data_IF_078492544463
#
_entry.id   IF_078492544463
#
_cell.length_a   1.000
_cell.length_b   1.000
_cell.length_c   1.000
_cell.angle_alpha   90.00
_cell.angle_beta   90.00
_cell.angle_gamma   90.00
#
_symmetry.space_group_name_H-M   'P 1'
#
loop_
_entity.id
_entity.type
_entity.pdbx_description
1 polymer ?
#
# COMPACT_ATOMS: atom_id res chain seq x y z
N UNK A 1 -7.59 25.26 31.62
CA UNK A 1 -8.16 27.15 32.04
C UNK A 1 -9.80 26.28 31.77
N UNK A 2 -10.46 27.10 32.81
CA UNK A 2 -11.98 27.08 33.32
C UNK A 2 -12.53 28.01 32.39
N UNK A 3 -13.31 27.10 31.77
CA UNK A 3 -14.47 28.17 31.05
C UNK A 3 -15.59 28.79 31.55
N UNK A 4 -15.86 29.38 31.09
CA UNK A 4 -17.31 30.70 31.64
C UNK A 4 -18.29 30.65 31.16
N UNK A 5 -19.73 31.29 31.75
CA UNK A 5 -21.12 31.20 31.58
C UNK A 5 -21.09 32.73 31.47
N UNK A 6 -21.60 33.73 30.37
CA UNK A 6 -22.07 34.69 30.30
C UNK A 6 -23.54 34.91 30.44
N UNK A 7 -24.26 35.09 31.46
CA UNK A 7 -25.76 35.61 31.31
C UNK A 7 -25.68 36.99 30.53
N UNK A 8 -26.30 36.70 28.88
CA UNK A 8 -26.73 38.02 27.87
C UNK A 8 -27.66 38.32 28.46
N UNK A 9 -28.60 38.30 29.22
CA UNK A 9 -29.64 39.25 29.89
C UNK A 9 -29.57 39.94 31.11
N UNK A 10 -28.57 39.55 31.71
CA UNK A 10 -28.08 40.43 33.08
C UNK A 10 -26.92 40.60 32.86
N UNK A 11 -26.62 41.86 33.48
CA UNK A 11 -24.80 42.55 33.62
C UNK A 11 -24.85 42.83 35.18
N UNK A 12 -24.23 42.60 35.68
CA UNK A 12 -23.80 43.22 36.93
C UNK A 12 -22.89 44.35 37.54
N UNK A 13 -23.47 45.34 37.75
CA UNK A 13 -22.67 46.34 37.67
C UNK A 13 -22.68 46.73 39.06
N UNK A 14 -21.32 47.47 39.53
CA UNK A 14 -21.21 48.36 41.29
C UNK A 14 -22.58 49.53 41.53
N UNK A 15 -23.58 49.09 42.05
CA UNK A 15 -24.32 49.85 42.59
C UNK A 15 -23.60 50.74 43.35
N UNK A 16 -24.23 52.63 43.60
CA UNK A 16 -24.16 53.39 44.57
C UNK A 16 -23.48 53.00 45.68
N UNK A 17 -23.94 52.00 46.74
CA UNK A 17 -23.51 51.50 47.82
C UNK A 17 -22.36 50.30 47.89
N UNK A 18 -21.43 50.38 46.26
CA UNK A 18 -20.29 49.58 45.96
C UNK A 18 -20.80 47.99 46.20
N UNK A 19 -22.31 47.56 46.15
CA UNK A 19 -22.78 45.86 45.74
C UNK A 19 -22.96 46.12 44.64
N UNK A 20 -22.97 44.29 44.05
CA UNK A 20 -22.95 43.87 42.79
C UNK A 20 -24.56 44.26 42.52
N UNK A 21 -25.11 45.10 41.57
CA UNK A 21 -26.41 44.87 41.31
C UNK A 21 -26.87 44.53 40.17
N UNK A 22 -27.63 43.83 39.53
CA UNK A 22 -28.35 43.01 38.52
C UNK A 22 -29.02 43.65 38.13
N UNK A 23 -28.88 43.76 36.71
CA UNK A 23 -29.31 44.94 35.64
C UNK A 23 -29.74 44.50 34.01
N UNK A 24 -30.30 44.53 33.69
CA UNK A 24 -31.45 44.05 32.45
C UNK A 24 -30.67 44.82 31.52
N UNK A 25 -30.00 43.59 30.55
CA UNK A 25 -29.52 44.38 29.29
C UNK A 25 -30.53 44.34 28.01
N UNK A 26 -30.03 45.04 27.15
CA UNK A 26 -30.98 45.18 25.69
C UNK A 26 -31.40 44.48 25.25
N UNK A 27 -31.24 42.83 25.80
CA UNK A 27 -30.96 41.52 25.16
C UNK A 27 -31.87 41.01 26.20
N UNK A 28 -32.63 40.83 27.29
CA UNK A 28 -33.67 40.67 28.18
C UNK A 28 -34.95 40.66 27.33
N UNK A 29 -35.24 38.91 27.58
CA UNK A 29 -36.34 38.33 26.77
C UNK A 29 -36.09 37.83 25.34
N UNK A 30 -35.42 38.89 25.24
CA UNK A 30 -35.11 38.14 23.52
C UNK A 30 -33.50 37.27 23.38
N UNK A 31 -33.69 36.20 22.18
CA UNK A 31 -32.53 34.80 21.61
C UNK A 31 -32.18 34.51 23.49
N UNK A 32 -31.09 33.86 23.01
CA UNK A 32 -30.47 32.66 23.96
C UNK A 32 -29.62 33.05 25.04
N UNK A 33 -30.10 32.82 26.45
CA UNK A 33 -29.50 33.59 27.22
C UNK A 33 -28.41 33.16 27.94
N UNK A 34 -28.13 32.27 28.08
CA UNK A 34 -26.58 31.71 28.80
C UNK A 34 -25.59 31.49 27.50
N UNK A 35 -24.32 31.83 27.47
CA UNK A 35 -22.93 31.79 26.26
C UNK A 35 -22.20 30.82 27.22
N UNK A 36 -22.03 29.66 27.13
CA UNK A 36 -20.96 29.42 27.33
C UNK A 36 -19.67 29.62 26.93
N UNK A 37 -18.44 29.47 27.23
CA UNK A 37 -17.20 29.70 26.85
C UNK A 37 -16.21 29.17 27.13
N UNK A 38 -15.12 28.83 26.38
CA UNK A 38 -13.90 28.18 26.36
C UNK A 38 -12.78 27.93 25.47
N UNK A 39 -11.68 28.10 25.92
CA UNK A 39 -10.65 28.23 25.17
C UNK A 39 -10.05 26.81 24.57
N UNK A 40 -10.09 26.42 23.45
CA UNK A 40 -9.86 25.37 22.64
C UNK A 40 -7.98 25.05 22.96
N UNK A 41 -7.27 23.61 22.86
CA UNK A 41 -6.22 23.08 22.82
C UNK A 41 -5.36 24.66 21.76
N UNK A 42 -5.91 24.71 20.79
CA UNK A 42 -5.18 25.53 19.55
C UNK A 42 -5.12 27.17 20.04
N UNK A 43 -5.46 27.12 21.32
CA UNK A 43 -5.98 28.65 21.78
C UNK A 43 -7.01 29.96 21.54
N UNK A 44 -7.84 28.92 20.29
CA UNK A 44 -9.12 29.62 20.00
C UNK A 44 -10.34 29.67 21.13
N UNK A 45 -11.09 31.08 21.43
CA UNK A 45 -12.15 30.76 22.16
C UNK A 45 -13.34 30.24 21.34
N UNK A 46 -14.14 29.13 21.74
CA UNK A 46 -15.38 29.26 21.34
C UNK A 46 -16.35 29.10 22.27
N UNK A 47 -17.47 29.03 21.61
CA UNK A 47 -18.89 29.33 22.50
C UNK A 47 -20.11 28.41 22.35
N UNK A 48 -21.13 28.49 23.14
CA UNK A 48 -22.24 27.81 22.90
C UNK A 48 -23.06 28.55 23.81
N UNK A 49 -24.36 28.65 22.76
CA UNK A 49 -25.50 29.53 23.88
C UNK A 49 -26.88 28.68 23.72
N UNK A 50 -27.20 28.90 25.00
CA UNK A 50 -28.49 27.95 25.67
C UNK A 50 -29.80 29.13 26.05
N UNK A 51 -31.01 28.38 26.19
CA UNK A 51 -32.23 29.57 26.22
C UNK A 51 -32.41 29.64 27.49
N UNK A 52 -33.01 30.12 27.82
CA UNK A 52 -33.77 30.29 29.32
C UNK A 52 -34.12 29.17 29.97
N UNK A 53 -33.39 29.66 31.07
CA UNK A 53 -33.57 28.29 32.52
C UNK A 53 -32.67 26.85 31.87
N UNK A 54 -32.05 27.46 30.98
CA UNK A 54 -31.01 26.19 30.83
C UNK A 54 -29.83 26.28 30.96
N UNK A 55 -29.46 27.04 32.52
CA UNK A 55 -28.37 27.46 33.00
C UNK A 55 -27.13 26.16 33.20
N UNK A 56 -28.06 25.00 33.62
CA UNK A 56 -27.07 23.65 34.19
C UNK A 56 -27.01 22.88 33.02
N UNK A 57 -27.45 22.94 32.11
CA UNK A 57 -27.15 22.63 30.88
C UNK A 57 -26.04 23.19 30.10
N UNK A 58 -25.98 24.49 30.10
CA UNK A 58 -24.24 25.06 30.08
C UNK A 58 -23.24 24.94 30.66
N UNK A 59 -23.50 24.32 32.27
CA UNK A 59 -22.86 23.96 32.84
C UNK A 59 -21.99 22.95 32.81
N UNK A 60 -22.90 21.63 32.58
CA UNK A 60 -22.76 20.31 32.03
C UNK A 60 -21.60 20.63 30.91
N UNK A 61 -22.23 20.98 30.07
CA UNK A 61 -21.40 20.97 28.53
C UNK A 61 -20.03 21.47 28.95
N UNK A 62 -19.94 23.00 29.61
CA UNK A 62 -18.62 23.07 29.90
C UNK A 62 -17.79 22.13 30.39
N UNK A 63 -18.31 21.21 31.65
CA UNK A 63 -17.78 20.42 32.26
C UNK A 63 -17.44 19.06 31.62
N UNK A 64 -18.20 18.77 30.58
CA UNK A 64 -17.83 17.47 29.45
C UNK A 64 -16.75 17.91 28.69
N UNK A 65 -16.89 19.39 28.56
CA UNK A 65 -15.87 19.82 27.17
C UNK A 65 -14.43 20.33 28.16
N UNK A 66 -14.47 20.42 28.74
CA UNK A 66 -13.32 20.62 30.04
C UNK A 66 -12.78 18.52 30.46
N UNK A 67 -13.24 18.14 30.68
CA UNK A 67 -13.18 16.88 30.48
C UNK A 67 -12.76 15.77 29.46
N UNK A 68 -13.18 16.20 28.07
CA UNK A 68 -12.91 15.97 26.99
C UNK A 68 -11.22 16.61 26.56
N UNK A 69 -10.92 17.70 26.63
CA UNK A 69 -9.75 18.63 26.70
C UNK A 69 -9.17 17.93 27.45
N UNK A 70 -9.25 17.06 29.28
CA UNK A 70 -7.88 16.92 29.72
C UNK A 70 -7.38 15.15 28.96
N UNK A 71 -8.88 14.81 28.54
CA UNK A 71 -8.26 12.91 28.14
C UNK A 71 -7.76 13.54 26.46
N UNK A 72 -7.65 14.71 25.97
CA UNK A 72 -7.35 14.69 24.53
C UNK A 72 -7.80 14.44 23.49
N UNK A 73 -9.81 13.96 24.15
CA UNK A 73 -10.54 13.55 23.16
C UNK A 73 -11.75 14.75 23.04
N UNK A 74 -10.90 15.84 22.78
CA UNK A 74 -11.91 17.03 22.40
C UNK A 74 -11.90 17.33 20.78
N UNK A 75 -12.97 16.93 20.58
CA UNK A 75 -13.32 17.09 18.73
C UNK A 75 -13.72 19.06 18.68
N UNK A 76 -13.68 20.02 17.88
CA UNK A 76 -13.57 21.32 17.32
C UNK A 76 -15.03 20.95 16.66
N UNK A 77 -15.99 21.69 17.15
CA UNK A 77 -17.37 21.31 16.27
C UNK A 77 -17.33 21.55 14.88
N UNK A 78 -16.21 22.66 14.55
CA UNK A 78 -16.19 22.85 13.10
C UNK A 78 -15.20 21.93 12.20
N UNK A 79 -14.48 21.60 13.01
CA UNK A 79 -13.22 20.44 12.16
C UNK A 79 -13.97 19.54 12.06
N UNK A 80 -15.44 18.63 13.24
CA UNK A 80 -15.72 17.66 12.71
C UNK A 80 -17.56 17.61 11.71
N UNK A 81 -17.22 18.91 10.71
CA UNK A 81 -18.35 19.40 10.22
C UNK A 81 -17.23 19.39 8.85
N UNK A 82 -16.09 19.12 8.47
CA UNK A 82 -15.92 18.65 7.54
C UNK A 82 -16.26 17.17 7.26
N UNK A 83 -15.95 16.95 5.74
CA UNK A 83 -16.37 15.65 4.78
C UNK A 83 -15.18 14.68 4.93
N UNK A 84 -15.49 13.25 4.99
CA UNK A 84 -14.50 12.39 4.77
C UNK A 84 -13.65 12.56 3.40
N UNK A 85 -14.55 12.84 2.36
CA UNK A 85 -13.84 12.93 0.99
C UNK A 85 -12.72 14.51 1.31
N UNK A 86 -13.68 15.70 1.45
CA UNK A 86 -12.66 17.21 1.70
C UNK A 86 -11.01 16.71 2.54
N UNK A 87 -11.48 16.16 3.67
CA UNK A 87 -10.61 15.72 4.49
C UNK A 87 -9.67 14.50 3.91
N UNK A 88 -9.33 13.88 3.57
CA UNK A 88 -8.96 12.70 2.65
C UNK A 88 -8.37 13.06 1.45
N UNK A 89 -8.86 14.18 0.44
CA UNK A 89 -8.01 14.94 -0.57
C UNK A 89 -6.95 15.54 -0.18
N UNK A 90 -6.88 16.40 1.71
CA UNK A 90 -5.55 17.19 2.04
C UNK A 90 -5.29 16.32 2.20
N UNK A 91 -5.42 14.94 3.41
CA UNK A 91 -4.52 14.12 3.53
C UNK A 91 -3.87 13.71 2.77
N UNK A 92 -4.11 12.84 1.61
CA UNK A 92 -3.44 12.20 0.08
C UNK A 92 -2.27 13.44 -0.40
N UNK A 93 -2.61 14.57 -0.29
CA UNK A 93 -1.95 16.17 -1.40
C UNK A 93 -1.04 15.82 0.39
N UNK A 94 -0.88 15.73 1.50
CA UNK A 94 0.00 16.11 2.14
C UNK A 94 1.14 14.62 2.43
N UNK A 95 0.29 13.96 1.63
CA UNK A 95 1.36 12.55 2.33
C UNK A 95 2.84 12.46 1.19
N UNK A 96 3.55 12.33 2.12
CA UNK A 96 5.40 11.79 1.18
C UNK A 96 5.62 10.55 1.10
N UNK A 97 4.57 9.69 0.60
CA UNK A 97 5.14 8.76 -0.06
C UNK A 97 5.11 8.29 -1.26
N UNK A 98 6.08 7.83 -2.04
CA UNK A 98 5.85 7.27 -3.11
C UNK A 98 4.59 7.86 -4.39
N UNK A 99 4.99 8.40 -5.40
CA UNK A 99 3.89 9.03 -6.23
C UNK A 99 3.02 7.80 -6.62
N UNK A 100 3.72 6.39 -6.85
CA UNK A 100 2.66 5.40 -7.77
C UNK A 100 1.53 5.16 -6.41
N UNK A 101 2.11 4.61 -4.97
CA UNK A 101 1.67 4.61 -3.85
C UNK A 101 0.63 5.60 -3.44
N UNK A 102 0.71 7.11 -4.13
CA UNK A 102 0.26 7.66 -3.49
C UNK A 102 -1.48 7.85 -4.37
N UNK A 103 -0.83 7.68 -5.77
CA UNK A 103 -1.94 7.68 -7.20
C UNK A 103 -3.09 6.30 -6.53
N UNK A 104 -2.03 5.43 -6.28
CA UNK A 104 -2.98 4.58 -5.60
C UNK A 104 -4.26 4.16 -4.78
N UNK A 105 -3.45 5.10 -3.47
CA UNK A 105 -4.51 5.31 -2.77
C UNK A 105 -5.51 6.11 -3.09
N UNK A 106 -5.62 7.23 -4.01
CA UNK A 106 -6.38 8.25 -4.81
C UNK A 106 -7.16 7.52 -5.63
N UNK A 107 -6.85 6.70 -6.54
CA UNK A 107 -7.91 5.90 -7.18
C UNK A 107 -8.77 4.81 -6.52
N UNK A 108 -8.65 4.07 -5.56
CA UNK A 108 -9.04 3.02 -4.34
C UNK A 108 -9.98 4.42 -3.71
N UNK A 109 -9.59 5.33 -3.01
CA UNK A 109 -10.67 5.93 -2.51
C UNK A 109 -11.86 7.05 -3.23
N UNK A 110 -11.30 6.92 -4.44
CA UNK A 110 -12.20 8.28 -5.22
C UNK A 110 -13.48 6.76 -6.01
N UNK A 111 -12.50 5.73 -6.79
CA UNK A 111 -13.17 4.86 -7.19
C UNK A 111 -14.77 4.15 -5.55
N UNK A 112 -14.08 3.82 -4.74
CA UNK A 112 -14.45 2.90 -3.79
C UNK A 112 -15.44 3.62 -2.37
N UNK A 113 -14.28 4.86 -2.02
CA UNK A 113 -14.74 5.11 -0.71
C UNK A 113 -15.72 6.37 -0.64
N UNK A 114 -15.12 7.12 -1.45
CA UNK A 114 -16.44 8.20 -1.96
C UNK A 114 -17.18 8.52 -2.09
N UNK A 115 -17.94 7.73 -3.10
CA UNK A 115 -19.41 7.42 -3.83
C UNK A 115 -20.13 6.95 -2.37
N UNK A 116 -19.59 6.45 -1.18
CA UNK A 116 -20.74 5.69 0.01
C UNK A 116 -20.45 6.24 1.10
N UNK A 117 -19.02 6.95 0.89
CA UNK A 117 -18.61 7.51 2.63
C UNK A 117 -18.36 8.95 1.99
N UNK A 118 -17.74 9.84 1.18
CA UNK A 118 -17.57 10.77 0.90
C UNK A 118 -17.85 11.98 1.74
N UNK A 119 -19.32 12.08 1.64
CA UNK A 119 -20.00 13.32 1.97
C UNK A 119 -20.48 13.58 3.42
N UNK A 120 -20.21 12.23 4.26
CA UNK A 120 -20.46 12.14 5.62
C UNK A 120 -19.76 13.01 6.52
N UNK A 121 -19.71 14.01 7.25
CA UNK A 121 -19.24 14.63 8.20
C UNK A 121 -18.06 13.71 8.93
N UNK A 122 -17.52 14.00 8.92
CA UNK A 122 -16.21 13.25 10.21
C UNK A 122 -16.62 12.80 11.44
N UNK A 123 -17.15 13.92 12.24
CA UNK A 123 -17.75 13.74 13.92
C UNK A 123 -19.19 12.70 13.46
N UNK A 124 -19.30 12.52 12.49
CA UNK A 124 -20.94 12.01 12.93
C UNK A 124 -20.73 10.06 12.17
N UNK A 125 -19.44 10.04 11.88
CA UNK A 125 -18.75 8.26 12.05
C UNK A 125 -19.10 7.90 12.72
N UNK A 126 -19.40 6.81 12.88
CA UNK A 126 -20.30 5.16 13.98
C UNK A 126 -19.64 4.28 13.28
N UNK A 127 -19.28 3.24 14.14
CA UNK A 127 -18.74 1.59 13.88
C UNK A 127 -20.00 1.08 12.78
N UNK A 128 -21.17 1.76 12.90
CA UNK A 128 -22.49 1.08 11.75
C UNK A 128 -21.71 1.19 10.50
N UNK A 129 -21.36 2.89 10.08
CA UNK A 129 -21.10 3.28 9.41
C UNK A 129 -20.00 2.59 8.33
N UNK A 130 -19.23 2.34 9.31
CA UNK A 130 -17.98 1.06 8.65
C UNK A 130 -18.32 -0.26 8.09
N UNK A 131 -19.18 -0.90 8.88
CA UNK A 131 -19.56 -2.18 8.83
C UNK A 131 -20.66 -2.20 7.66
N UNK A 132 -21.50 -1.38 7.29
CA UNK A 132 -22.28 -1.00 5.79
C UNK A 132 -20.96 -1.05 4.81
N UNK A 133 -20.17 0.37 4.59
CA UNK A 133 -19.25 0.07 3.70
C UNK A 133 -18.39 -1.16 3.79
N UNK A 134 -17.86 -1.70 4.95
CA UNK A 134 -17.40 -3.10 4.82
C UNK A 134 -18.34 -4.19 3.87
N UNK A 135 -19.38 -4.22 4.35
CA UNK A 135 -20.52 -4.44 3.34
C UNK A 135 -20.78 -5.06 1.50
N UNK A 136 -20.63 -3.31 1.92
CA UNK A 136 -20.89 -3.30 0.48
C UNK A 136 -19.85 -3.37 -0.68
N UNK A 137 -18.83 -3.24 -0.17
CA UNK A 137 -17.32 -3.89 -0.72
C UNK A 137 -17.11 -5.16 -1.55
N UNK A 138 -18.07 -5.68 -0.17
CA UNK A 138 -17.81 -7.20 -0.17
C UNK A 138 -19.10 -7.53 -1.42
N UNK A 139 -19.86 -7.15 -1.92
CA UNK A 139 -21.15 -7.22 -3.01
C UNK A 139 -20.61 -7.23 -4.16
N UNK A 140 -19.70 -5.90 -3.88
CA UNK A 140 -19.20 -5.30 -5.49
C UNK A 140 -18.13 -6.50 -6.31
N UNK A 141 -17.95 -7.52 -5.23
CA UNK A 141 -17.53 -8.81 -6.18
C UNK A 141 -15.80 -8.35 -6.64
N UNK A 142 -15.75 -7.22 -5.85
CA UNK A 142 -14.14 -7.04 -5.75
C UNK A 142 -13.18 -7.91 -5.37
N UNK A 143 -11.94 -8.56 -5.37
CA UNK A 143 -11.28 -9.57 -4.52
C UNK A 143 -10.75 -9.04 -3.26
N UNK A 144 -11.27 -9.56 -2.17
CA UNK A 144 -10.73 -9.54 -0.93
C UNK A 144 -9.59 -8.58 -0.66
N UNK A 145 -8.78 -9.13 -1.29
CA UNK A 145 -7.20 -8.66 -1.20
C UNK A 145 -6.94 -6.85 -1.45
N UNK A 146 -7.42 -7.03 -2.37
CA UNK A 146 -7.94 -5.31 -2.91
C UNK A 146 -8.90 -4.65 -2.17
N UNK A 147 -10.34 -5.43 -1.43
CA UNK A 147 -10.99 -4.69 -0.61
C UNK A 147 -10.57 -4.41 0.58
N UNK A 148 -9.67 -5.35 1.02
CA UNK A 148 -8.92 -5.09 2.08
C UNK A 148 -7.82 -3.70 2.16
N UNK A 149 -7.12 -3.47 1.03
CA UNK A 149 -6.08 -2.51 0.63
C UNK A 149 -7.54 -1.19 0.71
N UNK A 150 -8.71 -0.92 0.26
CA UNK A 150 -10.06 -0.01 -0.08
C UNK A 150 -9.89 0.21 1.62
N UNK A 151 -10.09 -0.97 2.33
CA UNK A 151 -10.26 -0.43 4.13
C UNK A 151 -9.14 0.11 4.99
N UNK A 152 -8.53 -0.86 4.43
CA UNK A 152 -6.84 -0.07 5.30
C UNK A 152 -6.70 1.62 4.97
N UNK A 153 -7.05 1.85 3.76
CA UNK A 153 -7.04 3.35 3.24
C UNK A 153 -7.83 4.44 4.19
N UNK A 154 -9.34 3.83 3.96
CA UNK A 154 -10.35 4.47 4.89
C UNK A 154 -9.76 4.09 6.11
N UNK A 155 -9.25 3.88 6.70
CA UNK A 155 -8.81 3.46 8.30
C UNK A 155 -8.06 4.32 8.22
N UNK A 156 -6.98 4.50 7.76
CA UNK A 156 -5.43 5.29 7.99
C UNK A 156 -6.31 7.32 7.68
N UNK A 157 -7.03 7.16 6.59
CA UNK A 157 -7.03 8.83 6.74
C UNK A 157 -7.96 8.69 8.35
N UNK A 158 -8.75 8.10 8.30
CA UNK A 158 -10.09 8.14 9.62
C UNK A 158 -8.65 8.27 11.14
N UNK A 159 -7.98 7.20 11.10
CA UNK A 159 -6.96 8.08 12.32
C UNK A 159 -6.00 9.03 12.21
N UNK A 160 -6.15 9.47 10.69
CA UNK A 160 -5.27 11.12 11.05
C UNK A 160 -6.17 11.52 11.77
N UNK A 161 -7.80 11.69 10.87
CA UNK A 161 -8.41 12.20 11.25
C UNK A 161 -8.66 12.31 12.46
N UNK A 162 -8.43 11.48 13.44
CA UNK A 162 -8.40 11.42 15.22
C UNK A 162 -7.09 12.01 15.81
N UNK A 163 -5.94 12.06 14.62
CA UNK A 163 -4.53 12.50 15.33
C UNK A 163 -4.80 14.39 14.93
N UNK A 164 -5.40 14.50 14.07
CA UNK A 164 -5.88 15.88 13.58
C UNK A 164 -6.97 16.34 14.82
N UNK A 165 -7.66 16.04 15.30
CA UNK A 165 -8.82 16.54 16.17
C UNK A 165 -9.84 16.85 15.47
N UNK A 166 -10.34 16.11 14.47
CA UNK A 166 -11.54 15.94 13.53
C UNK A 166 -12.76 15.41 13.95
N UNK A 167 -11.95 13.95 14.87
CA UNK A 167 -12.87 12.92 15.12
C UNK A 167 -13.00 12.46 16.00
N UNK A 168 -12.87 11.70 17.76
CA UNK A 168 -12.80 11.38 18.77
C UNK A 168 -11.80 10.31 19.17
N UNK A 169 -12.26 8.96 18.25
CA UNK A 169 -12.15 8.25 18.03
C UNK A 169 -12.38 7.33 16.94
N UNK A 170 -11.28 6.63 16.15
CA UNK A 170 -11.52 6.08 14.93
C UNK A 170 -12.32 4.40 15.13
N UNK A 171 -13.79 4.94 13.82
CA UNK A 171 -14.40 3.67 14.40
C UNK A 171 -14.49 2.61 13.75
N UNK A 172 -13.24 2.23 13.13
CA UNK A 172 -12.53 1.20 12.23
C UNK A 172 -11.70 0.35 13.78
N UNK A 173 -11.77 1.16 14.88
CA UNK A 173 -11.20 0.25 15.89
C UNK A 173 -11.95 -0.19 16.58
N UNK A 174 -13.36 -0.05 17.00
CA UNK A 174 -14.19 -0.98 17.75
C UNK A 174 -14.28 -2.22 16.90
N UNK A 175 -14.34 -3.00 18.53
CA UNK A 175 -14.73 -4.84 17.99
C UNK A 175 -15.51 -5.42 17.03
N UNK A 176 -16.40 -4.52 16.82
CA UNK A 176 -17.42 -5.23 15.84
C UNK A 176 -17.25 -4.36 14.65
N UNK A 177 -16.33 -3.98 14.27
CA UNK A 177 -16.13 -3.90 13.16
C UNK A 177 -14.46 -5.08 12.55
N UNK A 178 -14.73 -5.92 11.57
CA UNK A 178 -14.07 -6.59 10.81
C UNK A 178 -13.62 -5.89 9.45
N UNK A 179 -12.30 -5.96 9.11
CA UNK A 179 -12.39 -5.98 7.65
C UNK A 179 -12.03 -6.96 6.94
N UNK A 180 -12.65 -6.38 5.89
CA UNK A 180 -12.81 -7.58 4.15
C UNK A 180 -11.90 -9.10 5.17
N UNK A 181 -12.50 -9.94 4.53
CA UNK A 181 -11.40 -10.88 4.70
C UNK A 181 -10.78 -11.19 3.27
N UNK A 182 -9.56 -11.97 3.26
CA UNK A 182 -8.89 -12.62 2.82
C UNK A 182 -8.25 -13.90 2.82
N UNK A 183 -8.92 -14.03 1.75
CA UNK A 183 -7.96 -15.77 1.04
C UNK A 183 -6.91 -15.61 1.59
N UNK A 184 -6.17 -16.82 2.27
CA UNK A 184 -5.02 -16.73 1.90
C UNK A 184 -5.12 -18.02 1.15
N UNK A 185 -4.24 -17.43 0.11
CA UNK A 185 -4.25 -18.49 -1.29
C UNK A 185 -2.81 -18.71 -1.31
N UNK A 186 -2.79 -20.08 -0.51
CA UNK A 186 -0.97 -20.19 -0.26
C UNK A 186 -0.51 -20.32 -2.20
N UNK A 187 1.15 -19.68 -2.04
CA UNK A 187 1.69 -19.70 -3.52
C UNK A 187 1.79 -21.03 -3.67
N UNK A 188 1.44 -21.61 -4.78
CA UNK A 188 2.04 -22.87 -5.53
C UNK A 188 3.04 -22.57 -6.60
N UNK A 189 3.83 -23.40 -5.98
CA UNK A 189 5.26 -22.62 -7.10
C UNK A 189 5.27 -23.23 -8.50
N UNK A 190 5.58 -23.21 -9.81
CA UNK A 190 5.29 -23.29 -10.94
C UNK A 190 6.97 -24.90 -10.90
N UNK A 191 6.17 -25.88 -11.50
CA UNK A 191 7.10 -26.61 -11.58
C UNK A 191 8.30 -26.72 -12.80
N UNK A 192 9.53 -26.87 -13.21
CA UNK A 192 10.44 -26.95 -13.88
C UNK A 192 10.28 -26.86 -15.49
N UNK A 193 9.30 -28.10 -15.62
CA UNK A 193 8.56 -28.14 -17.26
C UNK A 193 7.30 -27.08 -17.04
N UNK A 194 7.13 -26.23 -16.46
CA UNK A 194 6.39 -25.45 -16.78
C UNK A 194 6.66 -23.94 -17.11
N UNK A 195 7.56 -24.00 -16.27
CA UNK A 195 8.58 -22.53 -16.56
C UNK A 195 9.53 -22.58 -18.18
N UNK A 196 9.77 -23.98 -18.39
CA UNK A 196 10.44 -24.25 -19.66
C UNK A 196 9.29 -24.39 -21.09
N UNK A 197 8.13 -24.94 -20.77
CA UNK A 197 6.74 -24.18 -21.59
C UNK A 197 6.36 -22.90 -22.09
N UNK A 198 6.54 -22.41 -20.86
CA UNK A 198 5.75 -20.69 -20.83
C UNK A 198 6.91 -20.38 -21.74
N UNK A 199 8.94 -20.47 -21.17
CA UNK A 199 9.48 -19.39 -22.21
C UNK A 199 10.03 -20.31 -23.80
N UNK A 200 9.41 -21.26 -23.81
CA UNK A 200 9.41 -21.84 -25.02
C UNK A 200 8.54 -21.08 -26.20
N UNK A 201 7.47 -21.26 -25.77
CA UNK A 201 5.94 -20.63 -26.07
C UNK A 201 6.42 -18.74 -26.03
N UNK A 202 6.82 -18.10 -25.84
CA UNK A 202 6.89 -17.13 -25.93
C UNK A 202 8.05 -17.14 -27.10
N UNK A 203 8.01 -15.66 -28.03
CA UNK A 203 9.09 -14.70 -29.25
C UNK A 203 10.46 -15.05 -28.87
N UNK A 204 11.83 -15.38 -29.12
CA UNK A 204 12.62 -15.82 -29.24
C UNK A 204 12.89 -14.09 -28.25
N UNK A 205 12.82 -12.65 -28.71
CA UNK A 205 13.20 -11.50 -28.10
C UNK A 205 12.89 -11.65 -26.53
N UNK A 206 11.96 -12.56 -26.10
CA UNK A 206 11.53 -12.97 -24.88
C UNK A 206 11.68 -13.40 -23.36
N UNK A 207 12.35 -14.51 -24.85
CA UNK A 207 13.03 -15.85 -23.83
C UNK A 207 13.82 -15.61 -22.31
N UNK A 208 14.53 -15.02 -22.94
CA UNK A 208 15.57 -13.94 -21.51
C UNK A 208 15.24 -14.01 -20.19
N UNK A 209 13.75 -13.11 -20.75
CA UNK A 209 12.70 -12.69 -19.19
C UNK A 209 12.45 -13.48 -18.53
N UNK A 210 12.26 -15.22 -18.98
CA UNK A 210 11.97 -15.83 -18.21
C UNK A 210 13.10 -16.33 -17.40
N UNK A 211 14.09 -16.73 -18.10
CA UNK A 211 15.42 -17.09 -17.65
C UNK A 211 15.99 -16.51 -16.50
N UNK A 212 15.84 -14.72 -16.63
CA UNK A 212 15.86 -13.84 -15.46
C UNK A 212 15.12 -14.28 -14.57
N UNK A 213 13.93 -14.30 -14.89
CA UNK A 213 12.95 -14.47 -13.32
C UNK A 213 12.91 -15.12 -12.81
N UNK A 214 13.14 -16.78 -13.49
CA UNK A 214 13.54 -17.79 -12.85
C UNK A 214 14.38 -18.18 -12.18
N UNK A 215 15.70 -17.77 -12.57
CA UNK A 215 16.73 -18.16 -12.24
C UNK A 215 17.68 -17.07 -11.52
N UNK A 216 17.47 -15.64 -11.78
CA UNK A 216 17.43 -14.63 -10.75
C UNK A 216 16.26 -13.93 -9.36
N UNK A 217 15.17 -14.24 -9.98
CA UNK A 217 14.12 -13.56 -8.92
C UNK A 217 14.01 -12.33 -8.97
N UNK A 218 14.23 -11.77 -10.49
CA UNK A 218 13.50 -10.20 -10.25
C UNK A 218 12.04 -10.26 -10.77
N UNK A 219 11.81 -8.79 -10.30
CA UNK A 219 9.93 -8.41 -10.41
C UNK A 219 10.42 -7.99 -12.08
N UNK A 220 9.14 -8.12 -12.68
CA UNK A 220 8.90 -7.79 -14.04
C UNK A 220 9.38 -6.12 -14.24
N UNK A 221 9.28 -5.42 -13.34
CA UNK A 221 10.05 -3.91 -13.72
C UNK A 221 11.16 -3.77 -13.79
N UNK A 222 12.01 -4.78 -13.07
CA UNK A 222 13.49 -4.75 -12.77
C UNK A 222 13.81 -5.70 -14.03
N UNK A 223 13.20 -6.46 -14.69
CA UNK A 223 13.84 -7.29 -15.86
C UNK A 223 13.36 -6.53 -16.77
N UNK A 224 12.20 -5.81 -17.28
CA UNK A 224 12.37 -4.83 -18.28
C UNK A 224 13.22 -3.34 -18.19
N UNK A 225 13.45 -3.40 -17.16
CA UNK A 225 14.73 -2.12 -17.09
C UNK A 225 15.86 -2.81 -16.94
N UNK A 226 16.63 -3.82 -17.24
CA UNK A 226 17.80 -4.30 -17.11
C UNK A 226 18.54 -3.84 -17.96
N UNK A 227 19.75 -3.01 -17.95
CA UNK A 227 20.78 -2.94 -18.61
C UNK A 227 21.98 -3.61 -18.76
N UNK A 228 22.87 -3.02 -19.70
CA UNK A 228 23.75 -4.54 -19.72
C UNK A 228 24.74 -4.49 -19.02
N UNK A 229 24.82 -2.72 -18.71
CA UNK A 229 25.97 -2.99 -17.22
C UNK A 229 25.84 -3.41 -16.04
N UNK A 230 24.44 -3.73 -15.80
CA UNK A 230 24.32 -4.75 -14.56
C UNK A 230 24.45 -6.01 -14.25
N UNK A 231 24.90 -6.32 -15.74
CA UNK A 231 25.41 -8.05 -15.86
C UNK A 231 26.67 -8.31 -15.63
N UNK A 232 27.21 -8.72 -14.81
CA UNK A 232 28.49 -9.10 -14.52
C UNK A 232 29.21 -10.27 -14.78
N UNK A 233 29.03 -10.34 -16.00
CA UNK A 233 29.77 -11.90 -16.42
C UNK A 233 31.30 -12.22 -15.98
N UNK A 234 31.74 -11.38 -15.15
CA UNK A 234 33.30 -12.26 -15.05
C UNK A 234 33.28 -12.81 -13.30
N UNK A 235 32.05 -12.08 -12.46
CA UNK A 235 32.13 -12.35 -11.32
C UNK A 235 30.28 -12.86 -11.03
N UNK A 236 29.90 -13.60 -12.43
CA UNK A 236 29.16 -14.54 -12.02
C UNK A 236 27.36 -13.95 -10.86
N UNK A 237 27.61 -12.31 -11.36
CA UNK A 237 26.70 -11.66 -10.64
C UNK A 237 25.88 -10.27 -11.08
N UNK A 238 24.25 -10.38 -11.12
CA UNK A 238 23.44 -9.18 -11.92
C UNK A 238 23.25 -8.28 -10.60
N UNK A 239 23.60 -7.00 -10.90
CA UNK A 239 22.69 -5.77 -10.07
C UNK A 239 21.67 -5.41 -10.59
N UNK A 240 20.68 -5.15 -9.78
CA UNK A 240 19.65 -4.70 -9.76
C UNK A 240 19.86 -3.50 -9.06
N UNK A 241 19.48 -2.45 -10.09
CA UNK A 241 19.78 -1.14 -9.59
C UNK A 241 18.39 -0.22 -10.10
N UNK A 242 18.20 -0.45 -11.10
CA UNK A 242 17.13 0.08 -12.00
C UNK A 242 15.51 -0.86 -12.34
N UNK A 243 14.86 0.50 -12.11
CA UNK A 243 12.95 -0.95 -12.74
C UNK A 243 12.72 0.44 -13.57
N UNK A 244 11.92 -0.12 -14.14
CA UNK A 244 10.76 0.46 -15.05
C UNK A 244 9.46 0.65 -14.41
N UNK A 245 9.01 1.65 -14.13
CA UNK A 245 7.80 2.56 -13.38
C UNK A 245 7.03 2.98 -14.74
N UNK A 246 5.81 3.00 -14.46
CA UNK A 246 4.09 3.33 -15.12
C UNK A 246 3.62 4.78 -14.15
N UNK A 247 3.97 5.54 -14.58
CA UNK A 247 3.06 6.95 -13.54
C UNK A 247 2.42 7.39 -14.26
N UNK A 248 1.73 7.73 -14.30
CA UNK A 248 0.16 8.53 -14.90
C UNK A 248 0.21 8.19 -16.44
N UNK A 249 1.13 6.98 -16.86
CA UNK A 249 0.91 6.40 -18.34
C UNK A 249 2.53 6.70 -19.23
N UNK A 250 3.13 7.26 -18.33
CA UNK A 250 4.32 7.78 -18.47
C UNK A 250 5.76 6.37 -18.11
N UNK A 251 6.41 5.99 -18.94
CA UNK A 251 7.69 5.34 -18.25
C UNK A 251 8.78 6.03 -17.37
N UNK A 252 8.63 5.57 -16.67
CA UNK A 252 10.15 6.46 -15.88
C UNK A 252 11.17 5.29 -15.62
N UNK A 253 12.31 5.34 -15.39
CA UNK A 253 13.69 4.54 -14.31
C UNK A 253 13.37 5.18 -13.40
N UNK A 254 13.27 4.10 -12.34
CA UNK A 254 13.23 4.30 -11.04
C UNK A 254 14.71 2.94 -10.09
N UNK A 255 14.66 3.34 -9.04
CA UNK A 255 15.16 2.27 -8.15
C UNK A 255 14.58 1.44 -7.88
N UNK A 256 15.03 0.45 -7.42
CA UNK A 256 13.99 -0.97 -7.26
C UNK A 256 13.25 -0.33 -5.87
N UNK A 257 11.97 -1.71 -5.78
CA UNK A 257 11.17 -1.10 -4.52
C UNK A 257 11.78 -1.23 -3.08
N UNK A 258 11.61 0.17 -2.14
CA UNK A 258 12.21 0.52 -1.14
C UNK A 258 13.17 1.21 -1.22
N UNK A 259 14.08 1.67 -2.86
CA UNK A 259 15.36 1.98 -2.66
C UNK A 259 16.53 1.27 -2.73
N UNK A 260 16.40 -0.12 -2.39
CA UNK A 260 17.59 -1.32 -1.84
C UNK A 260 18.55 -1.71 -3.41
N UNK A 261 19.21 -1.11 -3.53
CA UNK A 261 20.06 -1.98 -4.74
C UNK A 261 20.58 -3.39 -4.06
N UNK A 262 21.06 -4.34 -5.13
CA UNK A 262 21.28 -5.52 -4.33
C UNK A 262 21.69 -6.51 -6.00
N UNK A 263 22.67 -6.93 -5.43
CA UNK A 263 23.19 -8.44 -5.99
C UNK A 263 22.48 -9.59 -6.12
N UNK A 264 22.11 -10.47 -7.09
CA UNK A 264 21.63 -11.49 -7.12
C UNK A 264 23.17 -12.71 -7.98
N UNK A 265 22.96 -13.59 -7.17
CA UNK A 265 24.09 -14.80 -7.91
C UNK A 265 23.02 -14.60 -9.63
N UNK A 266 24.23 -15.21 -10.26
CA UNK A 266 23.60 -15.04 -11.51
C UNK A 266 24.59 -16.75 -12.36
N UNK A 267 23.41 -17.62 -12.33
CA UNK A 267 23.87 -19.08 -12.66
C UNK A 267 24.39 -19.36 -14.43
N UNK A 268 25.05 -19.61 -14.64
CA UNK A 268 25.91 -20.16 -15.89
C UNK A 268 25.13 -19.77 -16.73
N UNK A 269 23.43 -21.05 -16.62
CA UNK A 269 22.57 -21.38 -17.57
C UNK A 269 21.92 -19.79 -17.84
N UNK A 270 21.28 -18.90 -17.13
CA UNK A 270 21.28 -17.63 -17.25
C UNK A 270 22.01 -16.76 -17.76
N UNK A 271 23.31 -16.60 -17.77
CA UNK A 271 24.40 -16.01 -17.79
C UNK A 271 25.06 -16.64 -19.70
N UNK A 272 24.54 -17.35 -19.59
CA UNK A 272 24.54 -17.93 -21.43
C UNK A 272 23.14 -17.60 -22.28
N UNK A 273 22.04 -17.68 -21.51
CA UNK A 273 21.07 -17.21 -22.30
C UNK A 273 20.92 -15.56 -22.43
N UNK A 274 21.26 -15.03 -21.82
CA UNK A 274 21.54 -13.33 -22.14
C UNK A 274 22.88 -13.18 -22.81
N UNK A 275 23.68 -13.87 -22.86
CA UNK A 275 25.06 -13.47 -23.95
C UNK A 275 24.40 -14.04 -25.15
N UNK A 276 23.33 -15.08 -25.77
CA UNK A 276 22.66 -15.49 -26.60
C UNK A 276 21.49 -14.48 -26.69
N UNK A 277 20.99 -14.19 -26.15
CA UNK A 277 20.31 -12.86 -26.28
C UNK A 277 20.59 -11.45 -26.88
N UNK A 278 21.46 -11.25 -26.26
CA UNK A 278 21.95 -10.16 -26.91
C UNK A 278 22.74 -10.00 -27.94
N UNK A 279 23.55 -11.08 -27.88
CA UNK A 279 23.91 -11.40 -29.57
C UNK A 279 22.78 -11.69 -30.70
N UNK A 280 21.79 -12.39 -30.67
CA UNK A 280 20.44 -12.01 -31.59
C UNK A 280 19.86 -10.66 -31.56
N UNK A 281 19.44 -9.87 -30.25
CA UNK A 281 19.08 -8.74 -29.92
C UNK A 281 19.97 -8.09 -28.65
N UNK A 282 20.79 -7.37 -30.02
CA UNK A 282 21.86 -5.99 -29.32
C UNK A 282 20.65 -5.23 -28.11
N UNK A 283 21.43 -5.08 -27.43
CA UNK A 283 20.79 -3.86 -26.11
C UNK A 283 20.71 -2.05 -26.77
N UNK A 284 19.40 -1.78 -26.25
CA UNK A 284 19.02 -0.57 -27.24
C UNK A 284 19.02 0.24 -26.30
N UNK A 285 20.02 1.61 -26.52
CA UNK A 285 20.04 3.13 -25.76
C UNK A 285 18.13 3.41 -25.76
N UNK A 286 18.21 3.60 -24.24
CA UNK A 286 16.76 3.96 -23.86
C UNK A 286 16.72 5.40 -22.87
N UNK A 287 16.01 6.09 -22.96
CA UNK A 287 15.98 7.41 -22.41
C UNK A 287 14.94 7.78 -22.06
N UNK A 288 14.96 7.89 -20.41
CA UNK A 288 13.13 8.03 -19.89
C UNK A 288 13.65 8.56 -18.63
N UNK A 289 12.61 9.48 -18.33
CA UNK A 289 12.90 10.37 -17.25
C UNK A 289 13.25 9.71 -16.10
N UNK A 290 14.13 9.95 -14.53
CA UNK A 290 14.41 9.10 -13.64
C UNK A 290 13.12 9.27 -12.80
N UNK A 291 13.04 8.94 -12.01
CA UNK A 291 12.01 8.85 -10.49
C UNK A 291 10.16 9.31 -10.87
N UNK A 292 10.10 10.65 -11.56
CA UNK A 292 9.39 11.33 -11.95
C UNK A 292 8.77 11.69 -13.64
N UNK A 293 7.89 12.01 -13.67
CA UNK A 293 7.56 12.14 -15.38
C UNK A 293 7.96 13.43 -15.79
N UNK A 294 8.11 14.04 -14.80
CA UNK A 294 9.04 15.48 -15.17
C UNK A 294 10.44 15.78 -14.81
N UNK A 295 11.61 14.36 -14.40
CA UNK A 295 12.40 14.33 -13.46
C UNK A 295 13.64 14.06 -14.64
N UNK A 296 14.83 14.20 -14.69
CA UNK A 296 15.82 14.35 -15.52
C UNK A 296 16.13 13.01 -16.44
N UNK A 297 16.36 13.06 -18.01
CA UNK A 297 16.42 12.45 -18.64
C UNK A 297 17.77 11.50 -18.27
N UNK A 298 17.43 10.49 -18.22
CA UNK A 298 18.42 9.25 -18.16
C UNK A 298 18.37 8.57 -19.00
N UNK A 299 19.98 8.22 -19.59
CA UNK A 299 19.80 6.43 -21.09
C UNK A 299 20.79 5.68 -20.58
N UNK A 300 19.95 4.54 -20.71
CA UNK A 300 20.66 3.11 -19.98
C UNK A 300 20.30 2.68 -21.25
N UNK A 301 21.51 1.41 -21.59
CA UNK A 301 21.54 0.26 -22.68
C UNK A 301 20.57 -0.91 -22.26
N UNK A 302 19.21 -0.74 -22.41
CA UNK A 302 18.19 -1.96 -22.00
C UNK A 302 18.91 -3.36 -22.79
N UNK A 303 18.80 -4.09 -22.12
CA UNK A 303 18.89 -5.71 -22.57
C UNK A 303 17.57 -5.77 -23.22
N UNK A 304 16.49 -5.47 -22.78
CA UNK A 304 15.14 -5.75 -22.76
C UNK A 304 14.63 -4.79 -23.94
N UNK A 305 14.04 -4.96 -25.36
CA UNK A 305 13.59 -3.69 -26.00
C UNK A 305 12.42 -4.84 -26.90
N UNK A 306 11.32 -3.95 -26.94
CA UNK A 306 10.12 -4.04 -28.32
C UNK A 306 10.60 -4.16 -29.77
N UNK A 307 10.00 -4.76 -30.55
CA UNK A 307 9.88 -5.20 -31.81
C UNK A 307 10.39 -3.94 -32.46
N UNK A 308 10.00 -2.61 -32.01
CA UNK A 308 10.10 -1.41 -32.71
C UNK A 308 11.34 -0.52 -31.89
N UNK A 309 12.17 -1.26 -31.23
CA UNK A 309 13.70 -0.81 -29.76
C UNK A 309 13.18 0.09 -28.85
N UNK A 310 12.11 0.24 -28.72
CA UNK A 310 11.65 0.91 -27.46
C UNK A 310 11.22 0.26 -26.34
N UNK A 311 10.97 0.45 -25.33
CA UNK A 311 10.32 -0.01 -24.36
C UNK A 311 9.60 -1.44 -23.92
N UNK A 312 9.64 -2.61 -23.53
CA UNK A 312 8.98 -3.46 -23.16
C UNK A 312 7.89 -2.64 -22.61
N UNK A 313 6.51 -2.54 -23.27
CA UNK A 313 5.18 -1.79 -22.13
C UNK A 313 4.57 -3.26 -21.41
N UNK A 314 5.04 -3.07 -19.93
CA UNK A 314 4.14 -4.31 -19.06
C UNK A 314 2.67 -4.65 -19.58
N UNK A 315 1.77 -3.67 -19.65
CA UNK A 315 0.46 -3.78 -19.86
C UNK A 315 0.86 -4.71 -21.66
N UNK A 316 1.22 -4.23 -22.37
CA UNK A 316 1.14 -4.74 -23.77
C UNK A 316 1.88 -6.15 -23.73
N UNK A 317 2.74 -6.07 -23.07
CA UNK A 317 3.47 -7.59 -22.45
C UNK A 317 2.52 -8.63 -22.08
N UNK A 318 2.23 -8.42 -21.05
CA UNK A 318 1.27 -9.25 -20.26
C UNK A 318 -0.16 -9.28 -21.12
N UNK A 319 -0.76 -9.23 -22.19
CA UNK A 319 -2.00 -9.08 -22.73
C UNK A 319 -1.51 -10.19 -23.45
N UNK A 320 -0.66 -9.27 -24.74
CA UNK A 320 -0.59 -10.36 -25.89
C UNK A 320 0.84 -11.43 -25.96
N UNK A 321 1.79 -11.14 -25.22
CA UNK A 321 2.51 -12.09 -25.44
C UNK A 321 2.59 -13.17 -24.17
N UNK A 322 2.67 -12.42 -22.89
CA UNK A 322 2.51 -13.32 -21.56
C UNK A 322 1.20 -14.27 -21.68
N UNK A 323 0.18 -13.74 -21.91
CA UNK A 323 -1.07 -14.66 -21.55
C UNK A 323 -1.25 -16.03 -22.41
N UNK A 324 -0.72 -15.35 -24.23
CA UNK A 324 -0.66 -16.64 -25.24
C UNK A 324 0.43 -17.33 -25.06
N UNK A 325 1.42 -17.24 -24.39
CA UNK A 325 2.44 -17.97 -23.96
C UNK A 325 1.67 -19.43 -22.72
N UNK A 326 1.01 -18.48 -21.50
CA UNK A 326 0.44 -19.04 -20.45
C UNK A 326 -0.59 -20.42 -21.05
N UNK A 327 -1.33 -20.18 -22.25
CA UNK A 327 -2.68 -20.80 -23.00
C UNK A 327 -1.51 -21.76 -23.64
N UNK A 328 -0.24 -21.46 -24.68
CA UNK A 328 -0.20 -22.33 -25.10
C UNK A 328 1.00 -22.99 -23.91
N UNK A 329 1.40 -23.21 -23.11
CA UNK A 329 1.87 -23.90 -21.87
C UNK A 329 1.27 -24.75 -21.46
N UNK A 330 -0.20 -24.16 -21.52
CA UNK A 330 -1.64 -25.37 -20.88
C UNK A 330 -1.97 -24.78 -19.49
N UNK A 331 -1.25 -23.84 -19.36
CA UNK A 331 -1.74 -23.56 -17.54
C UNK A 331 -2.68 -22.04 -17.86
N UNK A 332 -3.62 -21.27 -18.89
CA UNK A 332 -4.76 -21.17 -18.51
C UNK A 332 -5.65 -21.72 -19.91
N UNK A 333 -6.95 -21.48 -19.94
CA UNK A 333 -7.42 -22.06 -21.14
C UNK A 333 -7.31 -20.57 -22.31
N UNK A 334 -7.37 -21.57 -23.49
CA UNK A 334 -7.06 -20.77 -24.66
C UNK A 334 -9.14 -20.26 -25.18
N UNK A 335 -8.70 -18.91 -25.14
CA UNK A 335 -9.57 -18.13 -25.97
C UNK A 335 -10.33 -18.51 -26.74
N UNK A 336 -11.85 -18.50 -26.75
CA UNK A 336 -12.39 -18.61 -28.44
C UNK A 336 -11.97 -17.17 -29.31
N UNK A 337 -11.97 -17.53 -30.32
CA UNK A 337 -11.62 -16.79 -31.68
C UNK A 337 -12.67 -15.16 -31.20
N UNK A 338 -11.26 -14.23 -31.16
CA UNK A 338 -11.64 -12.64 -31.00
C UNK A 338 -12.34 -12.19 -29.42
N UNK A 339 -12.19 -13.62 -28.28
CA UNK A 339 -12.66 -13.19 -27.25
C UNK A 339 -10.89 -13.01 -26.19
N UNK A 340 -10.75 -12.12 -25.11
CA UNK A 340 -10.05 -11.34 -24.25
C UNK A 340 -9.63 -13.33 -23.67
N UNK A 341 -8.19 -13.12 -23.71
CA UNK A 341 -7.62 -13.57 -22.60
C UNK A 341 -8.00 -13.66 -20.67
N UNK A 342 -8.91 -14.99 -20.02
CA UNK A 342 -9.45 -14.42 -18.80
C UNK A 342 -7.77 -14.06 -17.98
N UNK A 343 -8.32 -13.35 -16.89
CA UNK A 343 -7.82 -13.01 -15.81
C UNK A 343 -6.72 -14.04 -15.14
N UNK A 344 -5.64 -14.14 -15.33
CA UNK A 344 -4.58 -14.95 -14.93
C UNK A 344 -3.76 -14.40 -13.64
N UNK A 345 -4.01 -13.62 -12.52
CA UNK A 345 -2.97 -13.04 -11.89
C UNK A 345 -2.09 -14.24 -10.72
N UNK A 346 -2.70 -15.46 -10.63
CA UNK A 346 -1.89 -16.44 -10.31
C UNK A 346 -0.79 -16.32 -11.08
N UNK A 347 -0.81 -16.50 -12.61
CA UNK A 347 0.27 -16.99 -13.25
C UNK A 347 0.55 -15.94 -13.74
N UNK A 348 1.11 -14.79 -13.57
CA UNK A 348 1.80 -13.60 -13.74
C UNK A 348 2.83 -13.54 -13.80
N UNK A 349 4.46 -12.34 -14.43
CA UNK A 349 5.37 -12.86 -14.68
C UNK A 349 5.84 -12.92 -12.96
N UNK A 350 5.23 -12.82 -11.84
CA UNK A 350 5.79 -12.93 -10.42
C UNK A 350 5.87 -14.41 -9.92
N UNK A 351 5.01 -15.33 -10.77
CA UNK A 351 5.06 -16.50 -10.74
C UNK A 351 6.63 -17.05 -11.03
N UNK A 352 7.38 -16.58 -11.64
CA UNK A 352 8.83 -17.05 -12.10
C UNK A 352 9.62 -16.59 -10.86
N UNK A 353 9.30 -15.24 -10.00
CA UNK A 353 10.25 -15.24 -9.02
C UNK A 353 9.79 -16.09 -7.50
N UNK A 354 8.24 -16.58 -7.99
CA UNK A 354 8.26 -17.38 -6.59
C UNK A 354 8.40 -18.98 -6.67
N UNK A 355 8.58 -19.36 -8.35
CA UNK A 355 9.40 -20.12 -8.56
C UNK A 355 10.80 -20.52 -7.88
N UNK A 356 11.86 -19.47 -8.18
CA UNK A 356 13.09 -18.93 -7.71
C UNK A 356 12.98 -19.01 -6.43
N UNK A 357 12.29 -18.38 -5.18
CA UNK A 357 12.32 -18.06 -3.99
C UNK A 357 12.42 -20.02 -3.58
N UNK A 358 11.02 -20.84 -4.28
CA UNK A 358 10.93 -21.95 -4.22
C UNK A 358 11.96 -23.08 -4.10
N UNK A 359 12.82 -22.81 -5.49
CA UNK A 359 13.63 -23.84 -5.52
C UNK A 359 14.85 -23.49 -4.92
N UNK A 360 15.10 -22.25 -4.04
CA UNK A 360 16.35 -22.12 -3.14
C UNK A 360 15.88 -22.58 -2.11
N UNK A 361 14.85 -22.15 -1.41
CA UNK A 361 14.26 -22.88 -0.21
C UNK A 361 14.14 -24.42 0.06
N UNK A 362 13.74 -25.38 -1.18
CA UNK A 362 13.68 -26.39 -1.39
C UNK A 362 15.54 -26.92 -1.27
N UNK A 363 16.05 -26.27 -1.93
CA UNK A 363 17.33 -26.29 -1.47
C UNK A 363 18.60 -26.26 -0.43
N UNK A 364 17.69 -26.20 0.61
CA UNK A 364 18.04 -25.44 1.49
C UNK A 364 19.01 -24.25 1.70
N UNK A 365 18.94 -23.18 0.97
CA UNK A 365 19.14 -21.91 1.34
C UNK A 365 18.63 -21.12 2.41
N UNK A 366 19.47 -20.12 2.88
CA UNK A 366 18.67 -19.51 4.12
C UNK A 366 17.63 -18.30 3.59
N UNK A 367 16.76 -18.18 4.83
CA UNK A 367 15.87 -17.16 4.52
C UNK A 367 16.13 -15.89 4.74
N UNK A 368 17.55 -15.49 5.11
CA UNK A 368 17.69 -14.41 5.14
C UNK A 368 18.55 -14.33 3.26
N UNK A 369 19.30 -14.87 3.12
CA UNK A 369 20.01 -14.94 2.02
C UNK A 369 18.84 -15.09 0.99
N UNK A 370 17.76 -15.69 0.15
CA UNK A 370 16.76 -15.60 -0.19
C UNK A 370 16.03 -14.13 -0.13
N UNK A 371 15.87 -13.79 1.09
CA UNK A 371 15.21 -12.21 1.44
C UNK A 371 16.09 -11.46 0.94
N UNK A 372 17.45 -11.10 0.80
CA UNK A 372 18.41 -10.06 0.39
C UNK A 372 18.24 -10.62 -1.23
N UNK A 373 18.60 -11.78 -2.22
CA UNK A 373 18.43 -11.50 -3.30
C UNK A 373 16.73 -10.96 -3.54
N UNK A 374 15.68 -11.40 -3.40
CA UNK A 374 14.57 -10.96 -3.84
C UNK A 374 14.31 -9.43 -3.21
N UNK A 375 15.40 -9.09 -2.56
CA UNK A 375 15.21 -7.73 -2.14
C UNK A 375 13.87 -7.13 -1.31
N UNK A 376 13.49 -7.94 -0.21
CA UNK A 376 12.49 -7.61 0.84
C UNK A 376 13.42 -7.33 1.84
N UNK A 377 12.49 -6.15 2.49
CA UNK A 377 12.77 -5.51 3.40
C UNK A 377 12.30 -5.94 4.87
N UNK A 378 11.64 -7.10 4.92
CA UNK A 378 11.88 -7.81 6.18
C UNK A 378 11.76 -9.20 5.37
N UNK A 379 12.89 -9.92 5.85
CA UNK A 379 12.53 -11.23 6.07
C UNK A 379 11.76 -12.36 6.41
N UNK A 380 10.32 -11.57 7.28
CA UNK A 380 9.60 -12.47 7.95
C UNK A 380 8.55 -12.41 6.40
N UNK A 381 8.41 -11.53 5.57
CA UNK A 381 7.60 -11.81 4.74
C UNK A 381 8.16 -12.21 3.71
N UNK A 382 9.66 -13.04 3.24
CA UNK A 382 9.66 -14.10 2.82
C UNK A 382 9.06 -15.66 3.61
N UNK A 383 9.31 -15.49 4.92
CA UNK A 383 8.74 -16.35 5.72
C UNK A 383 7.32 -17.39 5.42
N UNK A 384 6.57 -16.10 5.61
CA UNK A 384 4.89 -15.90 5.41
C UNK A 384 4.98 -16.09 4.71
N UNK A 385 5.71 -16.47 3.05
CA UNK A 385 4.90 -16.55 1.61
C UNK A 385 5.52 -18.20 1.82
N UNK A 386 6.61 -18.18 1.72
CA UNK A 386 7.21 -19.25 1.39
C UNK A 386 7.43 -20.37 2.40
N UNK A 387 7.20 -20.10 3.86
CA UNK A 387 7.16 -21.38 4.96
C UNK A 387 6.83 -22.67 4.71
N UNK A 388 5.83 -22.70 3.71
CA UNK A 388 4.69 -24.00 4.09
C UNK A 388 5.91 -24.39 2.85
N UNK A 389 6.74 -24.80 2.16
CA UNK A 389 7.57 -25.01 0.82
C UNK A 389 8.52 -25.54 1.19
N UNK A 390 9.18 -25.19 2.75
CA UNK A 390 10.68 -25.48 3.22
C UNK A 390 10.10 -26.55 3.65
N UNK A 391 11.10 -27.64 3.01
CA UNK A 391 11.37 -29.62 3.53
C UNK A 391 11.30 -29.78 4.90
N UNK A 392 10.37 -30.72 5.44
CA UNK A 392 10.89 -30.85 6.94
C UNK A 392 12.30 -30.83 7.26
N UNK A 393 12.64 -30.41 8.29
CA UNK A 393 13.84 -29.68 8.76
C UNK A 393 14.72 -31.27 9.29
N UNK A 394 14.05 -32.15 10.01
CA UNK A 394 14.07 -33.40 10.80
C UNK A 394 14.97 -34.22 9.58
N UNK A 395 15.12 -34.64 8.46
CA UNK A 395 16.04 -35.58 7.54
C UNK A 395 17.10 -34.58 6.98
N UNK A 396 17.19 -33.69 7.00
CA UNK A 396 18.14 -32.59 6.60
C UNK A 396 19.02 -32.31 8.07
N UNK A 397 18.92 -31.86 9.29
CA UNK A 397 19.23 -31.68 10.81
C UNK A 397 20.05 -33.60 10.99
N UNK A 398 19.60 -34.61 10.89
CA UNK A 398 20.10 -35.86 10.97
C UNK A 398 21.04 -35.87 9.96
N UNK A 399 20.96 -35.89 8.69
CA UNK A 399 22.02 -35.52 7.78
C UNK A 399 23.11 -34.83 7.68
N UNK A 400 22.83 -33.85 8.19
CA UNK A 400 23.99 -33.14 8.71
C UNK A 400 24.47 -32.98 10.19
N UNK A 401 23.91 -33.43 11.25
CA UNK A 401 24.00 -34.28 12.55
C UNK A 401 25.12 -35.60 11.81
N UNK A 402 24.60 -36.30 11.11
CA UNK A 402 25.01 -37.25 10.64
C UNK A 402 26.42 -37.29 9.99
N UNK A 403 27.06 -36.63 9.00
CA UNK A 403 28.14 -35.88 8.75
C UNK A 403 29.19 -35.11 9.74
N UNK A 404 28.43 -34.80 10.29
CA UNK A 404 29.23 -33.78 11.51
C UNK A 404 29.88 -35.33 12.21
N UNK A 405 28.82 -36.20 12.74
CA UNK A 405 29.53 -36.96 13.96
C UNK A 405 29.61 -38.60 13.72
N UNK A 406 28.99 -38.57 11.90
CA UNK A 406 29.44 -39.91 11.64
C UNK A 406 30.74 -40.25 11.18
N UNK A 407 31.88 -39.48 11.02
CA UNK A 407 33.48 -39.41 10.99
C UNK A 407 34.15 -40.12 11.98
N UNK A 408 33.49 -40.77 12.74
CA UNK A 408 34.30 -41.30 13.86
C UNK A 408 34.58 -42.68 14.20
N UNK A 409 33.81 -43.43 13.56
CA UNK A 409 33.75 -44.59 13.36
C UNK A 409 34.12 -45.73 11.88
N UNK A 410 36.01 -45.31 11.46
CA UNK A 410 36.16 -46.14 10.58
C UNK A 410 37.97 -45.91 10.75
N UNK A 411 38.26 -46.34 11.67
CA UNK A 411 40.00 -46.38 11.67
C UNK A 411 40.14 -47.55 13.10
#
# INVERSE_FOLDING_TARGET
MAGHIQDRWYKTESGPDGKPTRIKTERYGNGLRYRARYVGPDGTERSRSFPDRQKRRAEEWLAETAADMSRGQHVDPRAARTTFQQYAERWIAGQSTDLNTRIGVETRLRRHAFPRIGARPLGSFRPVHIREFVRDLENDSIGGSYARNIYANVRAVLSAAVDDGHLARNPCSAASVRPPAVSAARVVPWLPSQVRAVRDALPERYRAMVDVGSGCGLRQGEIIGLAEDSVHLDSDSLRVATQIKLIRGVAVFAPPKGSKERDVPLPSSVAYALRQHMKSHPPVAIKLPWIKPDGPLTERRLIFANTADGIVWRSNFNVHEWKRALAAAGLIPTPDLGKPYASARQHGMHALRHFYASVLLDAGESIKAVSEYLGHSDPAMTLRVYAHLMPSSSERARRVLDDVFGTAQES
#
